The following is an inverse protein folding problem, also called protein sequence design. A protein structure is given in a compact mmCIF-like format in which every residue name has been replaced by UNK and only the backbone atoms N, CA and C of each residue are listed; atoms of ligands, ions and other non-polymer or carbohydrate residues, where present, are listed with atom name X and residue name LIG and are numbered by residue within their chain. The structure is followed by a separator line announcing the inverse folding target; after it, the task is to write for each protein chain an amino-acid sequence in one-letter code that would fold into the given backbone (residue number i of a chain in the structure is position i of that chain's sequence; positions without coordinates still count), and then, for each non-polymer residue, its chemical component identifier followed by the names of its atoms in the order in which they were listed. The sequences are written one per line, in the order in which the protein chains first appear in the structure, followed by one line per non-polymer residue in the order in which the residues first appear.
data_IF_348429669987
#
_entry.id   IF_348429669987
#
_cell.length_a   1.000
_cell.length_b   1.000
_cell.length_c   1.000
_cell.angle_alpha   90.00
_cell.angle_beta   90.00
_cell.angle_gamma   90.00
#
_symmetry.space_group_name_H-M   'P 1'
#
loop_
_entity.id
_entity.type
_entity.pdbx_description
1 polymer ?
#
# COMPACT_ATOMS: atom_id res chain seq x y z
N UNK A 1 -49.51 40.81 -119.90
CA UNK A 1 -49.44 41.69 -118.20
C UNK A 1 -49.82 40.44 -117.11
N UNK A 2 -49.74 39.17 -117.27
CA UNK A 2 -50.21 38.39 -116.26
C UNK A 2 -49.25 37.70 -115.61
N UNK A 3 -47.71 37.90 -116.18
CA UNK A 3 -46.70 36.60 -116.26
C UNK A 3 -46.14 37.04 -115.17
N UNK A 4 -46.38 38.36 -114.24
CA UNK A 4 -45.67 38.68 -113.68
C UNK A 4 -46.12 38.17 -112.14
N UNK A 5 -47.02 38.25 -111.87
CA UNK A 5 -48.38 37.85 -110.82
C UNK A 5 -47.91 36.52 -110.10
N UNK A 6 -47.48 35.92 -110.66
CA UNK A 6 -47.67 34.08 -110.38
C UNK A 6 -45.79 34.45 -110.03
N UNK A 7 -45.08 34.65 -110.44
CA UNK A 7 -43.39 34.68 -110.30
C UNK A 7 -43.02 35.27 -108.87
N UNK A 8 -44.05 36.32 -108.62
CA UNK A 8 -44.20 36.94 -106.95
C UNK A 8 -44.93 36.31 -106.27
N UNK A 9 -45.94 35.66 -106.59
CA UNK A 9 -46.64 34.72 -105.36
C UNK A 9 -45.68 33.35 -104.94
N UNK A 10 -44.68 32.89 -105.95
CA UNK A 10 -44.08 31.83 -105.19
C UNK A 10 -42.55 32.32 -104.50
N UNK A 11 -42.16 33.28 -104.96
CA UNK A 11 -40.99 33.99 -103.93
C UNK A 11 -41.92 34.32 -102.52
N UNK A 12 -42.65 35.15 -102.65
CA UNK A 12 -43.58 34.86 -101.45
C UNK A 12 -44.32 33.32 -100.59
N UNK A 13 -44.55 32.65 -101.24
CA UNK A 13 -44.50 31.38 -100.17
C UNK A 13 -43.11 31.02 -100.23
N UNK A 14 -41.62 30.70 -100.48
CA UNK A 14 -40.64 30.69 -99.88
C UNK A 14 -40.43 31.40 -98.97
N UNK A 15 -40.85 32.83 -98.81
CA UNK A 15 -40.64 34.10 -98.06
C UNK A 15 -41.28 33.71 -96.69
N UNK A 16 -42.50 33.17 -96.91
CA UNK A 16 -43.61 32.62 -95.72
C UNK A 16 -43.59 31.27 -95.32
N UNK A 17 -42.61 30.45 -95.69
CA UNK A 17 -41.85 29.34 -94.87
C UNK A 17 -40.83 29.45 -94.67
N UNK A 18 -39.62 30.84 -94.55
CA UNK A 18 -38.70 31.35 -93.91
C UNK A 18 -39.30 31.95 -93.10
N UNK A 19 -39.97 32.75 -92.88
CA UNK A 19 -40.80 33.60 -91.90
C UNK A 19 -41.27 32.23 -90.69
N UNK A 20 -42.43 31.25 -91.10
CA UNK A 20 -42.62 30.39 -90.35
C UNK A 20 -41.42 29.65 -89.98
N UNK A 21 -40.36 29.32 -90.55
CA UNK A 21 -39.21 28.79 -89.97
C UNK A 21 -38.80 29.59 -88.71
N UNK A 22 -38.73 30.69 -89.23
CA UNK A 22 -38.15 31.81 -88.31
C UNK A 22 -38.88 31.68 -87.21
N UNK A 23 -40.11 31.98 -87.19
CA UNK A 23 -40.78 32.33 -85.87
C UNK A 23 -41.08 30.31 -85.22
N UNK A 24 -40.28 29.51 -85.63
CA UNK A 24 -40.38 28.69 -85.12
C UNK A 24 -41.55 27.69 -85.40
N UNK A 25 -42.52 27.72 -86.23
CA UNK A 25 -43.95 27.12 -86.52
C UNK A 25 -43.69 25.96 -87.08
N UNK A 26 -42.46 26.06 -88.16
CA UNK A 26 -42.31 24.48 -88.74
C UNK A 26 -40.43 24.56 -88.23
N UNK A 27 -40.33 22.85 -88.32
CA UNK A 27 -38.97 22.46 -88.38
C UNK A 27 -38.30 22.60 -89.39
N UNK A 28 -38.45 22.37 -90.38
CA UNK A 28 -37.80 22.51 -91.86
C UNK A 28 -38.61 23.45 -92.85
N UNK A 29 -37.96 23.63 -93.49
CA UNK A 29 -38.18 24.67 -94.69
C UNK A 29 -38.86 23.52 -96.05
N UNK A 30 -39.93 23.33 -96.27
CA UNK A 30 -40.61 22.31 -97.25
C UNK A 30 -39.35 22.60 -98.80
N UNK A 31 -39.51 22.00 -99.23
CA UNK A 31 -38.52 22.19 -100.85
C UNK A 31 -39.30 21.72 -102.03
N UNK A 32 -40.52 21.61 -101.69
CA UNK A 32 -41.44 20.30 -102.92
C UNK A 32 -42.31 21.73 -103.77
N UNK A 33 -41.14 22.52 -104.50
CA UNK A 33 -41.85 23.51 -105.29
C UNK A 33 -40.68 23.51 -106.82
N UNK A 34 -40.31 22.04 -107.66
CA UNK A 34 -39.19 22.57 -108.54
C UNK A 34 -39.40 22.84 -109.95
N UNK A 35 -40.74 23.12 -110.28
CA UNK A 35 -41.29 23.34 -111.32
C UNK A 35 -41.80 24.51 -111.63
N UNK A 36 -40.91 25.81 -111.28
CA UNK A 36 -41.45 27.41 -111.90
C UNK A 36 -40.78 27.80 -112.69
N UNK A 37 -41.57 28.99 -113.91
CA UNK A 37 -40.64 29.72 -114.60
C UNK A 37 -39.87 30.85 -113.70
N UNK A 38 -39.32 30.50 -112.51
CA UNK A 38 -38.56 31.56 -111.99
C UNK A 38 -36.99 32.20 -112.57
N UNK A 39 -36.63 32.84 -111.97
CA UNK A 39 -35.26 33.14 -113.08
C UNK A 39 -33.61 32.28 -111.80
N UNK A 40 -33.34 31.73 -112.74
CA UNK A 40 -32.14 30.57 -112.12
C UNK A 40 -31.39 31.28 -110.91
N UNK A 41 -31.33 32.11 -111.18
CA UNK A 41 -30.25 32.82 -110.15
C UNK A 41 -30.99 33.94 -109.05
N UNK A 42 -32.16 33.59 -108.72
CA UNK A 42 -33.36 33.90 -107.41
C UNK A 42 -33.23 32.66 -107.02
N UNK A 43 -33.82 31.74 -107.75
CA UNK A 43 -34.47 30.14 -107.90
C UNK A 43 -32.84 29.54 -106.63
N UNK A 44 -31.44 29.47 -107.11
CA UNK A 44 -30.38 28.99 -106.68
C UNK A 44 -30.19 29.54 -105.23
N UNK A 45 -30.45 31.22 -104.97
CA UNK A 45 -30.05 31.73 -103.96
C UNK A 45 -31.28 31.41 -103.02
N UNK A 46 -32.13 31.45 -103.25
CA UNK A 46 -33.28 30.95 -102.61
C UNK A 46 -33.22 29.94 -101.68
N UNK A 47 -32.85 28.49 -102.83
CA UNK A 47 -32.77 27.07 -102.42
C UNK A 47 -31.39 27.16 -101.59
N UNK A 48 -30.14 27.49 -101.84
CA UNK A 48 -29.25 27.58 -100.85
C UNK A 48 -29.16 28.21 -99.69
N UNK A 49 -30.30 29.15 -99.80
CA UNK A 49 -30.82 30.29 -98.24
C UNK A 49 -31.63 28.84 -97.57
N UNK A 50 -33.11 28.35 -97.67
CA UNK A 50 -33.68 27.08 -97.50
C UNK A 50 -32.89 25.87 -96.68
N UNK A 51 -32.15 25.97 -97.67
CA UNK A 51 -31.12 24.65 -97.31
C UNK A 51 -29.79 24.81 -96.45
N UNK A 52 -29.30 25.71 -95.95
CA UNK A 52 -28.42 26.42 -95.15
C UNK A 52 -29.17 26.49 -93.50
N UNK A 53 -30.73 27.25 -93.81
CA UNK A 53 -31.33 27.11 -92.79
C UNK A 53 -31.77 25.72 -92.02
N UNK A 54 -32.01 24.96 -93.61
CA UNK A 54 -32.49 23.74 -92.86
C UNK A 54 -31.57 23.19 -92.18
N UNK A 55 -30.33 22.83 -92.56
CA UNK A 55 -29.02 22.26 -92.15
C UNK A 55 -28.72 22.75 -90.79
N UNK A 56 -28.62 24.42 -90.57
CA UNK A 56 -28.45 25.14 -89.35
C UNK A 56 -29.29 24.60 -88.42
N UNK A 57 -30.17 24.62 -88.88
CA UNK A 57 -31.66 23.75 -87.68
C UNK A 57 -31.09 22.62 -87.37
N UNK A 58 -31.32 21.69 -88.15
CA UNK A 58 -30.64 20.41 -87.67
C UNK A 58 -29.40 19.94 -86.93
N UNK A 59 -28.69 20.39 -87.47
CA UNK A 59 -27.03 20.59 -86.46
C UNK A 59 -27.17 21.77 -84.91
N UNK A 60 -28.29 22.41 -85.06
CA UNK A 60 -28.72 23.01 -83.76
C UNK A 60 -29.38 22.07 -82.99
N UNK A 61 -30.66 21.84 -83.11
CA UNK A 61 -31.89 20.58 -82.61
C UNK A 61 -30.64 19.58 -82.02
N UNK A 62 -29.45 19.04 -82.45
CA UNK A 62 -28.47 18.10 -82.15
C UNK A 62 -28.06 18.82 -80.98
N UNK A 63 -27.32 19.69 -80.96
CA UNK A 63 -26.73 20.13 -80.24
C UNK A 63 -27.70 20.65 -78.88
N UNK A 64 -28.98 20.97 -78.85
CA UNK A 64 -29.93 20.99 -77.82
C UNK A 64 -30.44 20.10 -77.53
N UNK A 65 -30.55 18.85 -78.21
CA UNK A 65 -30.98 17.41 -77.32
C UNK A 65 -29.84 17.05 -76.38
N UNK A 66 -28.52 17.15 -76.93
CA UNK A 66 -27.26 16.50 -76.36
C UNK A 66 -27.03 17.50 -74.86
N UNK A 67 -27.04 18.88 -75.16
CA UNK A 67 -27.29 19.95 -74.02
C UNK A 67 -28.04 19.48 -73.09
N UNK A 68 -29.54 19.27 -73.40
CA UNK A 68 -30.44 18.83 -72.55
C UNK A 68 -29.84 17.61 -71.66
N UNK A 69 -29.81 16.64 -72.30
CA UNK A 69 -29.26 15.37 -71.89
C UNK A 69 -28.29 15.32 -70.84
N UNK A 70 -27.39 15.90 -71.20
CA UNK A 70 -25.87 16.15 -70.18
C UNK A 70 -26.35 17.51 -69.04
N UNK A 71 -27.19 17.92 -69.37
CA UNK A 71 -27.03 18.59 -68.19
C UNK A 71 -28.14 17.94 -67.00
N UNK A 72 -29.26 17.71 -67.56
CA UNK A 72 -30.42 16.63 -66.86
C UNK A 72 -29.53 15.46 -66.09
N UNK A 73 -28.05 15.22 -66.62
CA UNK A 73 -27.85 14.04 -65.94
C UNK A 73 -26.40 14.96 -64.71
N UNK A 74 -25.89 15.90 -65.06
CA UNK A 74 -25.38 16.96 -64.19
C UNK A 74 -25.81 17.33 -62.87
N UNK A 75 -27.25 17.51 -63.06
CA UNK A 75 -28.45 17.69 -62.16
C UNK A 75 -28.20 16.54 -60.93
N UNK A 76 -28.17 15.09 -61.24
CA UNK A 76 -28.49 13.84 -60.67
C UNK A 76 -26.80 13.80 -60.58
N UNK A 77 -25.73 14.40 -60.49
CA UNK A 77 -24.39 14.11 -60.54
C UNK A 77 -23.60 12.56 -61.05
N UNK A 78 -24.43 13.08 -62.56
CA UNK A 78 -23.98 11.93 -63.37
C UNK A 78 -22.95 12.90 -64.15
N UNK A 79 -21.96 12.49 -64.75
CA UNK A 79 -20.64 13.29 -65.07
C UNK A 79 -20.11 12.55 -66.40
N UNK A 80 -21.05 11.45 -66.22
CA UNK A 80 -20.02 10.03 -67.41
C UNK A 80 -20.20 10.64 -69.22
N UNK A 81 -21.32 11.37 -69.27
CA UNK A 81 -21.79 11.95 -70.57
C UNK A 81 -21.39 13.38 -70.90
N UNK A 82 -20.70 13.67 -71.98
CA UNK A 82 -20.59 14.96 -73.14
C UNK A 82 -21.14 15.03 -74.42
N UNK A 83 -21.37 16.64 -74.59
CA UNK A 83 -22.14 16.85 -75.75
C UNK A 83 -21.24 16.62 -77.17
N UNK A 84 -21.26 15.54 -77.99
CA UNK A 84 -20.38 15.23 -79.21
C UNK A 84 -20.65 16.18 -80.39
N UNK A 85 -21.44 17.01 -80.50
CA UNK A 85 -21.89 17.58 -81.60
C UNK A 85 -21.53 18.92 -81.22
N UNK A 86 -20.05 19.76 -81.46
CA UNK A 86 -19.06 20.37 -81.36
C UNK A 86 -18.64 21.77 -82.53
N UNK A 87 -18.29 21.12 -83.43
CA UNK A 87 -18.41 21.55 -84.84
C UNK A 87 -19.19 21.41 -86.12
N UNK A 88 -20.24 22.50 -85.36
CA UNK A 88 -21.16 23.12 -86.30
C UNK A 88 -21.00 24.55 -86.72
N UNK A 89 -21.91 24.46 -87.80
CA UNK A 89 -21.67 25.99 -88.68
C UNK A 89 -22.55 27.11 -87.28
N UNK A 90 -22.86 27.01 -86.51
CA UNK A 90 -23.16 28.08 -85.31
C UNK A 90 -21.99 27.84 -84.21
N UNK A 91 -20.91 28.59 -84.60
CA UNK A 91 -19.65 29.12 -83.21
C UNK A 91 -20.03 29.02 -82.00
N UNK A 92 -21.79 29.80 -82.00
CA UNK A 92 -21.41 30.15 -80.36
C UNK A 92 -22.11 29.06 -79.47
N UNK A 93 -22.76 28.18 -80.66
CA UNK A 93 -23.26 26.84 -79.65
C UNK A 93 -21.81 26.28 -79.05
N UNK A 94 -21.92 25.73 -80.52
CA UNK A 94 -20.54 25.67 -80.32
C UNK A 94 -19.33 25.65 -78.96
N UNK A 95 -18.98 26.81 -79.16
CA UNK A 95 -18.33 27.62 -78.06
C UNK A 95 -19.30 26.58 -76.56
N UNK A 96 -20.51 27.27 -76.64
CA UNK A 96 -21.40 26.46 -74.99
C UNK A 96 -21.36 25.50 -74.91
N UNK A 97 -21.16 24.36 -75.79
CA UNK A 97 -21.26 23.13 -76.44
C UNK A 97 -20.05 22.60 -75.48
N UNK A 98 -18.94 23.02 -75.76
CA UNK A 98 -17.11 22.78 -75.43
C UNK A 98 -16.90 23.14 -74.27
N UNK A 99 -17.78 24.94 -73.74
CA UNK A 99 -17.64 24.90 -72.28
C UNK A 99 -18.19 23.91 -71.31
N UNK A 100 -19.78 23.56 -71.34
CA UNK A 100 -20.34 22.87 -71.08
C UNK A 100 -19.61 21.73 -70.39
N UNK A 101 -18.72 20.77 -71.54
CA UNK A 101 -18.16 19.52 -71.89
C UNK A 101 -16.19 19.93 -71.02
N UNK A 102 -16.28 21.12 -70.46
CA UNK A 102 -14.96 21.17 -69.77
C UNK A 102 -15.65 21.28 -68.21
N UNK A 103 -16.80 22.37 -68.46
CA UNK A 103 -17.36 22.04 -67.16
C UNK A 103 -17.86 20.47 -65.92
N UNK A 104 -18.60 19.39 -67.36
CA UNK A 104 -18.64 18.37 -66.90
C UNK A 104 -17.20 17.60 -66.62
N UNK A 105 -16.33 17.59 -67.39
CA UNK A 105 -14.76 16.92 -67.25
C UNK A 105 -14.34 17.48 -65.80
N UNK A 106 -14.35 19.14 -65.34
CA UNK A 106 -13.69 19.46 -64.24
C UNK A 106 -14.77 18.51 -62.89
N UNK A 107 -16.27 18.84 -62.81
CA UNK A 107 -16.71 18.06 -61.86
C UNK A 107 -16.60 16.90 -61.88
N UNK A 108 -16.40 15.93 -62.85
CA UNK A 108 -15.86 14.55 -63.09
C UNK A 108 -14.61 14.06 -62.10
N UNK A 109 -13.68 15.23 -62.57
CA UNK A 109 -12.39 15.06 -61.86
C UNK A 109 -12.09 14.94 -60.58
N UNK A 110 -12.65 15.97 -59.94
CA UNK A 110 -12.36 16.72 -58.45
C UNK A 110 -13.63 15.49 -57.43
N UNK A 111 -15.14 15.26 -58.57
CA UNK A 111 -15.46 14.13 -57.34
C UNK A 111 -14.81 12.45 -57.42
N UNK A 112 -14.10 12.45 -58.58
CA UNK A 112 -13.39 10.97 -58.61
C UNK A 112 -12.50 11.23 -57.45
N UNK A 113 -11.37 12.59 -57.75
CA UNK A 113 -10.50 12.43 -56.65
C UNK A 113 -10.68 12.55 -55.28
N UNK A 114 -11.85 12.90 -54.29
CA UNK A 114 -12.48 13.08 -53.28
C UNK A 114 -13.30 11.95 -53.07
N UNK A 115 -13.78 10.96 -54.13
CA UNK A 115 -14.31 9.49 -53.74
C UNK A 115 -13.32 8.45 -53.46
N UNK A 116 -12.27 8.72 -54.36
CA UNK A 116 -11.01 7.63 -54.30
C UNK A 116 -10.42 8.05 -53.01
N UNK A 117 -10.27 9.11 -52.24
CA UNK A 117 -9.52 9.30 -50.79
C UNK A 117 -10.51 9.02 -49.70
N UNK A 118 -11.93 9.47 -50.19
CA UNK A 118 -13.12 8.90 -48.98
C UNK A 118 -12.85 7.33 -48.95
N UNK A 119 -12.49 6.65 -50.22
CA UNK A 119 -12.91 5.27 -50.71
C UNK A 119 -11.31 4.43 -50.00
N UNK A 120 -10.17 4.89 -49.67
CA UNK A 120 -9.06 5.12 -48.83
C UNK A 120 -9.00 5.43 -47.74
N UNK A 121 -9.78 6.17 -47.44
CA UNK A 121 -9.68 6.44 -45.69
C UNK A 121 -10.75 5.59 -45.28
N UNK A 122 -12.06 5.41 -46.29
CA UNK A 122 -12.56 3.64 -45.51
C UNK A 122 -11.89 2.70 -45.47
N UNK A 123 -10.71 2.06 -46.54
CA UNK A 123 -10.29 1.05 -46.04
C UNK A 123 -9.46 1.35 -45.16
N UNK A 124 -9.00 2.47 -44.50
CA UNK A 124 -7.97 2.87 -43.34
C UNK A 124 -6.73 2.84 -43.87
N UNK A 125 -6.39 3.69 -44.64
CA UNK A 125 -5.27 4.13 -45.26
C UNK A 125 -5.32 6.19 -45.41
N UNK A 126 -4.65 6.62 -44.38
CA UNK A 126 -5.55 7.93 -44.49
C UNK A 126 -4.06 8.42 -45.33
N UNK A 127 -2.89 8.11 -45.90
CA UNK A 127 -1.61 8.87 -46.14
C UNK A 127 -2.17 9.94 -47.75
N UNK A 128 -3.20 9.24 -48.35
CA UNK A 128 -3.64 10.16 -49.56
C UNK A 128 -4.20 11.86 -48.93
N UNK A 129 -4.01 12.53 -49.64
CA UNK A 129 -4.46 13.84 -49.55
C UNK A 129 -4.43 14.70 -50.93
N UNK A 130 -5.78 15.59 -50.90
CA UNK A 130 -5.94 15.70 -52.27
C UNK A 130 -5.78 17.55 -52.68
N UNK A 131 -4.92 17.34 -53.91
CA UNK A 131 -3.73 18.59 -53.95
C UNK A 131 -4.99 19.71 -54.14
N UNK A 132 -4.59 20.77 -53.50
CA UNK A 132 -4.76 22.32 -53.23
C UNK A 132 -5.01 23.25 -54.66
N UNK A 133 -3.98 22.84 -55.10
CA UNK A 133 -3.25 23.93 -56.24
C UNK A 133 -4.24 23.94 -57.45
N UNK A 134 -4.69 23.13 -57.47
CA UNK A 134 -5.45 23.13 -58.93
C UNK A 134 -7.26 23.31 -58.71
N UNK A 135 -7.18 23.32 -57.43
CA UNK A 135 -9.11 24.04 -56.71
C UNK A 135 -8.84 25.83 -56.77
N UNK A 136 -10.25 25.92 -56.95
CA UNK A 136 -10.57 27.37 -56.80
C UNK A 136 -12.07 27.02 -56.18
N UNK A 137 -12.23 28.24 -55.18
CA UNK A 137 -13.90 28.58 -54.35
C UNK A 137 -14.22 27.65 -53.77
N UNK A 138 -15.27 26.94 -53.82
CA UNK A 138 -16.08 25.95 -52.92
C UNK A 138 -15.08 24.51 -53.12
N UNK A 139 -14.79 24.28 -54.06
CA UNK A 139 -13.76 22.77 -54.66
C UNK A 139 -12.38 23.38 -53.33
N UNK A 140 -11.94 23.95 -53.54
CA UNK A 140 -10.66 24.17 -52.61
C UNK A 140 -11.52 23.94 -50.94
N UNK A 141 -12.08 24.55 -50.70
CA UNK A 141 -12.64 24.50 -49.31
C UNK A 141 -13.07 23.11 -49.41
N UNK A 142 -13.78 22.69 -49.89
CA UNK A 142 -14.07 21.06 -49.99
C UNK A 142 -13.00 19.83 -49.99
N UNK A 143 -12.07 20.40 -50.57
CA UNK A 143 -10.50 19.88 -50.27
C UNK A 143 -9.83 19.88 -48.98
N UNK A 144 -9.60 20.63 -48.54
CA UNK A 144 -9.27 21.37 -47.39
C UNK A 144 -9.76 20.43 -46.47
N UNK A 145 -11.32 20.19 -46.46
CA UNK A 145 -12.13 19.40 -45.35
C UNK A 145 -12.04 17.83 -45.18
N UNK A 146 -11.67 17.56 -46.61
CA UNK A 146 -11.04 16.03 -46.57
C UNK A 146 -9.79 16.28 -46.39
N UNK A 147 -8.67 16.99 -46.61
CA UNK A 147 -7.48 16.80 -45.91
C UNK A 147 -7.66 17.28 -44.70
N UNK A 148 -8.32 17.65 -43.91
CA UNK A 148 -8.51 18.45 -42.56
C UNK A 148 -8.68 16.90 -41.75
N UNK A 149 -10.02 16.53 -42.17
CA UNK A 149 -10.76 15.27 -41.93
C UNK A 149 -9.22 13.80 -41.46
N UNK A 150 -8.85 13.94 -42.89
CA UNK A 150 -7.58 12.78 -42.50
C UNK A 150 -6.85 13.11 -41.94
N UNK A 151 -6.11 14.58 -41.59
CA UNK A 151 -5.31 15.08 -40.81
C UNK A 151 -5.54 14.54 -39.20
N UNK A 152 -7.13 14.75 -38.72
CA UNK A 152 -7.83 14.35 -37.41
C UNK A 152 -7.77 13.20 -37.28
N UNK A 153 -7.92 12.10 -38.02
CA UNK A 153 -8.00 10.73 -37.94
C UNK A 153 -6.83 10.39 -37.89
N UNK A 154 -5.47 10.67 -38.82
CA UNK A 154 -3.99 10.65 -38.26
C UNK A 154 -3.66 10.67 -36.75
N UNK A 155 -3.84 11.94 -36.39
CA UNK A 155 -3.52 12.41 -35.30
C UNK A 155 -4.03 11.86 -33.96
N UNK A 156 -5.21 11.12 -34.23
CA UNK A 156 -5.86 10.57 -33.36
C UNK A 156 -5.44 9.29 -33.30
N UNK A 157 -4.65 8.49 -34.49
CA UNK A 157 -4.21 7.16 -34.27
C UNK A 157 -2.68 7.06 -34.16
N UNK A 158 -2.23 8.58 -34.01
CA UNK A 158 -0.51 8.63 -33.24
C UNK A 158 -1.00 8.73 -31.56
N UNK A 159 -1.90 9.16 -31.17
CA UNK A 159 -2.28 9.47 -30.22
C UNK A 159 -2.78 8.37 -29.40
N UNK A 160 -3.71 7.09 -30.16
CA UNK A 160 -3.65 6.08 -29.57
C UNK A 160 -2.20 5.23 -29.52
N UNK A 161 -1.71 5.35 -30.52
CA UNK A 161 -0.21 4.53 -30.44
C UNK A 161 0.42 4.73 -29.34
N UNK A 162 0.48 6.08 -28.98
CA UNK A 162 1.61 6.49 -27.85
C UNK A 162 0.46 5.92 -26.35
N UNK A 163 -0.45 6.27 -26.36
CA UNK A 163 -1.22 6.03 -25.30
C UNK A 163 -1.44 4.31 -25.10
N UNK A 164 -1.28 3.55 -26.08
CA UNK A 164 -1.02 2.19 -26.24
C UNK A 164 0.26 1.53 -25.94
N UNK A 165 1.25 2.70 -25.93
CA UNK A 165 2.68 2.40 -25.91
C UNK A 165 2.66 2.71 -24.40
N UNK A 166 2.54 3.27 -23.38
CA UNK A 166 2.26 4.35 -22.52
C UNK A 166 2.04 3.58 -21.47
N UNK A 167 0.66 2.26 -21.88
CA UNK A 167 -0.28 1.64 -21.18
C UNK A 167 0.69 0.03 -21.17
N UNK A 168 1.63 -0.07 -22.31
CA UNK A 168 2.17 -1.47 -22.32
C UNK A 168 3.30 -1.19 -21.26
N UNK A 169 4.12 -0.33 -21.23
CA UNK A 169 5.37 -0.07 -20.47
C UNK A 169 4.75 0.29 -18.95
N UNK A 170 3.59 0.66 -18.78
CA UNK A 170 3.12 1.00 -17.05
C UNK A 170 2.72 -0.34 -16.50
N UNK A 171 2.04 -1.33 -17.44
CA UNK A 171 1.07 -2.19 -17.18
C UNK A 171 2.74 -3.41 -17.22
N UNK A 172 3.79 -3.61 -17.38
CA UNK A 172 5.01 -4.22 -17.25
C UNK A 172 5.63 -3.74 -15.90
N UNK A 173 6.08 -2.26 -16.07
CA UNK A 173 6.29 -1.94 -14.52
C UNK A 173 5.51 -2.30 -13.54
N UNK A 174 4.18 -2.55 -13.51
CA UNK A 174 3.14 -2.73 -12.35
C UNK A 174 3.17 -4.08 -11.82
N UNK A 175 3.68 -5.30 -12.82
CA UNK A 175 3.45 -6.94 -12.47
C UNK A 175 4.68 -6.55 -12.18
N UNK A 176 6.01 -6.06 -12.26
CA UNK A 176 7.18 -5.98 -11.61
C UNK A 176 7.02 -6.09 -10.33
N UNK A 177 6.44 -4.65 -9.86
CA UNK A 177 6.06 -3.90 -8.53
C UNK A 177 5.22 -5.25 -7.74
N UNK A 178 4.22 -5.87 -8.40
CA UNK A 178 3.59 -6.72 -7.68
C UNK A 178 3.92 -8.11 -7.45
N UNK A 179 4.84 -8.17 -8.19
CA UNK A 179 5.90 -9.72 -8.14
C UNK A 179 6.81 -9.64 -6.51
N UNK A 180 7.28 -8.08 -6.74
CA UNK A 180 8.26 -7.58 -5.48
C UNK A 180 7.16 -7.62 -4.51
N UNK A 181 5.91 -7.01 -4.05
CA UNK A 181 5.02 -7.00 -3.00
C UNK A 181 4.61 -8.23 -2.88
N UNK A 182 4.34 -9.15 -3.49
CA UNK A 182 4.20 -10.40 -3.63
C UNK A 182 4.44 -11.27 -2.53
N UNK A 183 6.45 -11.50 -2.96
CA UNK A 183 7.42 -11.90 -2.19
C UNK A 183 7.70 -10.98 -0.84
N UNK A 184 8.04 -9.55 -0.62
CA UNK A 184 8.00 -9.00 0.29
C UNK A 184 6.63 -9.30 1.13
N UNK A 185 5.05 -9.67 0.87
CA UNK A 185 4.78 -10.12 1.63
C UNK A 185 4.49 -11.59 2.33
N UNK A 186 4.66 -12.52 1.36
CA UNK A 186 5.36 -13.69 2.05
C UNK A 186 6.60 -13.92 2.78
N UNK A 187 8.13 -13.11 2.84
CA UNK A 187 8.59 -13.09 3.93
C UNK A 187 8.13 -12.45 4.69
N UNK A 188 6.95 -11.32 5.16
CA UNK A 188 6.15 -10.57 6.11
C UNK A 188 5.44 -12.07 6.87
N UNK A 189 5.08 -12.59 5.96
CA UNK A 189 4.30 -13.99 7.46
C UNK A 189 5.14 -14.88 7.91
N UNK A 190 6.02 -15.45 7.16
CA UNK A 190 7.03 -16.01 7.55
C UNK A 190 7.86 -15.35 9.30
N UNK A 191 8.21 -13.97 9.06
CA UNK A 191 8.78 -13.51 9.50
C UNK A 191 7.70 -13.14 11.12
N UNK A 192 6.67 -13.02 10.89
CA UNK A 192 5.54 -12.67 12.05
C UNK A 192 5.42 -14.18 12.14
N UNK A 193 5.51 -15.21 12.12
CA UNK A 193 4.84 -16.97 12.27
C UNK A 193 6.69 -16.76 13.41
N UNK A 194 7.95 -16.49 12.89
CA UNK A 194 8.68 -16.97 14.01
C UNK A 194 8.80 -15.90 14.77
N UNK A 195 8.22 -14.81 14.69
CA UNK A 195 8.19 -13.68 15.92
C UNK A 195 6.97 -14.24 16.91
N UNK A 196 6.28 -14.85 16.60
CA UNK A 196 5.11 -15.21 16.78
C UNK A 196 5.41 -16.84 18.10
N UNK A 197 6.12 -17.40 17.70
CA UNK A 197 6.53 -18.71 17.82
C UNK A 197 7.82 -17.81 19.28
N UNK A 198 8.64 -16.51 19.10
CA UNK A 198 9.01 -16.02 19.99
C UNK A 198 8.64 -15.78 21.43
N UNK A 199 7.30 -15.32 20.94
CA UNK A 199 6.50 -14.79 22.20
C UNK A 199 5.67 -15.31 22.43
N UNK A 200 5.31 -16.67 22.06
CA UNK A 200 4.97 -17.68 22.62
C UNK A 200 5.82 -18.48 24.18
N UNK A 201 7.40 -18.45 23.54
CA UNK A 201 8.72 -19.15 24.72
C UNK A 201 8.73 -17.75 25.60
N UNK A 202 8.63 -16.51 25.14
CA UNK A 202 9.21 -15.46 26.51
C UNK A 202 7.48 -15.70 27.23
N UNK A 203 6.37 -15.69 26.71
CA UNK A 203 5.04 -16.03 27.28
C UNK A 203 5.31 -17.22 28.70
N UNK A 204 5.68 -18.44 28.27
CA UNK A 204 5.81 -19.50 28.86
C UNK A 204 7.21 -19.21 29.73
N UNK A 205 8.03 -18.71 29.53
CA UNK A 205 9.01 -17.94 30.36
C UNK A 205 8.57 -17.27 31.78
N UNK A 206 7.43 -15.97 31.22
CA UNK A 206 7.11 -15.44 32.42
C UNK A 206 5.79 -15.96 33.13
N UNK A 207 5.55 -16.96 32.14
CA UNK A 207 4.88 -17.66 33.44
C UNK A 207 5.20 -18.84 34.50
N UNK A 208 6.28 -19.34 33.46
CA UNK A 208 7.45 -20.23 34.94
C UNK A 208 8.17 -18.84 36.10
N UNK A 209 8.42 -18.08 35.44
CA UNK A 209 8.88 -16.60 36.70
C UNK A 209 7.67 -16.68 37.47
N UNK A 210 6.59 -16.39 37.54
CA UNK A 210 5.58 -16.57 38.28
C UNK A 210 5.48 -17.19 39.72
N UNK A 211 5.26 -18.17 39.03
CA UNK A 211 5.34 -19.78 39.03
C UNK A 211 6.53 -19.98 40.79
N UNK A 212 7.93 -19.50 40.00
CA UNK A 212 9.13 -19.39 40.62
C UNK A 212 8.87 -18.26 42.10
N UNK A 213 8.13 -17.06 41.66
CA UNK A 213 8.01 -16.31 42.43
C UNK A 213 7.14 -16.35 43.88
N UNK A 214 6.22 -17.14 43.05
CA UNK A 214 5.33 -17.62 44.42
C UNK A 214 6.07 -18.76 45.63
N UNK A 215 6.49 -19.88 44.60
CA UNK A 215 7.26 -20.70 45.74
C UNK A 215 8.31 -19.75 46.58
N UNK A 216 8.91 -18.95 45.94
CA UNK A 216 9.92 -17.78 46.74
C UNK A 216 9.38 -17.13 48.21
N UNK A 217 8.07 -17.01 47.61
CA UNK A 217 7.18 -16.26 48.34
C UNK A 217 6.65 -16.79 49.97
N UNK A 218 6.61 -18.17 49.65
CA UNK A 218 6.09 -19.00 50.36
C UNK A 218 7.91 -19.70 51.00
N UNK A 219 8.47 -19.87 50.54
CA UNK A 219 10.01 -20.25 50.77
C UNK A 219 9.83 -19.05 52.29
N UNK A 220 10.51 -17.81 51.86
CA UNK A 220 10.50 -16.31 52.20
C UNK A 220 10.02 -16.58 53.68
N UNK A 221 8.93 -16.48 53.31
CA UNK A 221 7.61 -16.27 54.89
C UNK A 221 7.84 -17.95 55.50
N UNK A 222 7.87 -18.80 55.05
CA UNK A 222 8.94 -19.81 55.88
C UNK A 222 10.26 -19.87 56.91
N UNK A 223 11.18 -19.31 55.96
CA UNK A 223 12.47 -18.41 56.92
C UNK A 223 11.91 -17.54 57.41
N UNK A 224 11.27 -16.49 57.89
CA UNK A 224 10.90 -15.55 57.83
C UNK A 224 10.31 -16.24 59.85
N UNK A 225 9.06 -17.55 59.48
CA UNK A 225 8.51 -18.06 60.80
C UNK A 225 9.80 -18.76 61.74
N UNK A 226 10.97 -19.27 61.16
CA UNK A 226 11.88 -19.81 61.47
C UNK A 226 12.62 -18.89 62.57
N UNK A 227 12.79 -17.81 61.55
CA UNK A 227 13.92 -16.77 62.23
C UNK A 227 12.70 -16.22 63.91
N UNK A 228 11.81 -15.87 63.58
CA UNK A 228 11.08 -15.44 64.53
C UNK A 228 11.00 -16.31 66.01
N UNK A 229 10.96 -17.78 65.40
CA UNK A 229 11.22 -18.97 66.63
C UNK A 229 12.83 -18.98 67.17
N UNK A 230 13.82 -18.41 66.04
CA UNK A 230 14.99 -18.45 66.62
C UNK A 230 15.29 -17.41 67.48
N UNK A 231 14.88 -16.58 67.29
CA UNK A 231 14.35 -15.22 68.06
C UNK A 231 13.88 -15.31 69.42
N UNK A 232 12.87 -15.99 69.66
CA UNK A 232 12.16 -16.32 71.06
C UNK A 232 12.95 -17.38 71.68
N UNK A 233 13.50 -18.32 71.30
CA UNK A 233 14.29 -19.67 71.82
C UNK A 233 16.04 -18.58 72.15
N UNK A 234 16.21 -17.86 71.45
CA UNK A 234 17.21 -16.72 72.31
C UNK A 234 17.19 -15.65 72.87
N UNK A 235 15.56 -15.40 73.24
CA UNK A 235 15.60 -14.63 74.43
C UNK A 235 14.81 -15.72 75.93
N UNK A 236 14.43 -16.71 75.88
CA UNK A 236 14.41 -17.89 76.53
C UNK A 236 15.27 -18.31 77.33
N UNK A 237 16.51 -18.27 76.46
CA UNK A 237 18.11 -18.47 76.97
C UNK A 237 19.01 -17.69 77.57
N UNK A 238 18.38 -16.00 77.39
CA UNK A 238 19.06 -14.91 77.75
C UNK A 238 18.55 -14.93 79.13
N UNK A 239 17.09 -14.97 79.37
CA UNK A 239 16.16 -15.40 80.40
C UNK A 239 16.99 -16.54 81.72
N UNK A 240 17.16 -17.90 80.97
CA UNK A 240 17.56 -18.72 82.01
C UNK A 240 18.58 -18.29 82.43
N UNK A 241 19.91 -17.79 81.51
CA UNK A 241 20.88 -17.08 81.93
C UNK A 241 20.91 -16.47 83.06
N UNK A 242 20.31 -15.27 82.65
CA UNK A 242 19.73 -14.61 83.95
C UNK A 242 19.21 -14.88 85.23
N UNK A 243 18.60 -16.14 85.35
CA UNK A 243 18.10 -16.98 86.46
C UNK A 243 19.26 -17.85 86.89
N UNK A 244 20.06 -18.45 86.36
CA UNK A 244 21.55 -18.89 86.57
C UNK A 244 22.00 -17.78 87.18
N UNK A 245 22.29 -16.62 86.50
CA UNK A 245 22.94 -15.61 87.28
C UNK A 245 22.89 -15.50 88.88
N UNK A 246 22.08 -15.18 89.11
CA UNK A 246 20.79 -14.94 90.17
C UNK A 246 21.09 -15.82 90.99
N UNK A 247 20.83 -17.32 91.05
CA UNK A 247 21.15 -18.81 91.64
C UNK A 247 22.39 -18.63 91.74
N UNK A 248 23.45 -18.41 91.27
CA UNK A 248 24.83 -18.34 91.56
C UNK A 248 25.57 -17.44 92.29
N UNK A 249 24.83 -16.32 92.25
CA UNK A 249 25.32 -15.17 93.20
C UNK A 249 24.25 -15.69 94.34
N UNK A 250 23.39 -16.08 94.59
CA UNK A 250 22.98 -16.03 96.12
C UNK A 250 23.82 -17.32 96.36
N UNK A 251 24.52 -18.43 95.66
CA UNK A 251 25.42 -19.53 96.26
C UNK A 251 26.52 -19.06 96.93
N UNK A 252 27.03 -17.74 95.88
CA UNK A 252 27.71 -17.31 96.57
C UNK A 252 28.26 -16.34 97.73
N UNK A 253 26.98 -15.78 97.84
CA UNK A 253 26.66 -15.19 99.32
C UNK A 253 26.87 -16.28 100.45
N UNK A 254 26.23 -17.00 100.09
CA UNK A 254 26.42 -18.12 101.16
C UNK A 254 27.49 -18.83 101.55
N UNK A 255 28.22 -19.03 100.70
CA UNK A 255 29.59 -19.41 100.60
C UNK A 255 30.89 -18.37 101.11
N UNK A 256 30.41 -17.39 101.44
CA UNK A 256 30.71 -16.03 102.08
C UNK A 256 30.47 -16.29 103.12
N UNK A 257 29.05 -16.28 103.78
CA UNK A 257 28.56 -16.91 105.32
C UNK A 257 29.60 -17.84 105.70
N UNK A 258 29.85 -19.32 104.80
CA UNK A 258 30.44 -20.47 105.63
C UNK A 258 31.82 -19.64 105.47
N UNK A 259 32.17 -18.80 105.26
CA UNK A 259 33.91 -18.63 104.97
C UNK A 259 34.17 -18.17 106.29
N UNK A 260 33.58 -17.05 106.63
CA UNK A 260 33.20 -16.21 107.71
C UNK A 260 32.73 -16.96 109.18
N UNK A 261 31.78 -18.35 109.20
CA UNK A 261 31.60 -19.36 109.77
C UNK A 261 32.85 -19.91 110.70
N UNK A 262 33.46 -20.68 109.57
CA UNK A 262 34.78 -21.54 109.70
C UNK A 262 35.85 -20.31 109.90
N UNK A 263 35.81 -19.23 109.59
CA UNK A 263 36.86 -18.60 110.80
C UNK A 263 36.57 -18.10 112.37
N UNK A 264 35.18 -18.09 112.56
CA UNK A 264 34.97 -17.55 113.47
C UNK A 264 35.16 -18.76 114.63
N UNK A 265 34.74 -19.72 114.02
CA UNK A 265 34.93 -21.12 114.64
C UNK A 265 36.47 -21.58 114.93
N UNK A 266 37.35 -21.21 114.21
CA UNK A 266 38.77 -21.07 114.20
C UNK A 266 39.16 -20.20 115.40
N UNK A 267 39.11 -19.02 115.45
CA UNK A 267 39.24 -18.22 116.38
C UNK A 267 38.52 -18.45 118.16
N UNK A 268 37.37 -18.85 117.31
CA UNK A 268 37.17 -19.73 118.94
C UNK A 268 37.95 -20.92 119.54
N UNK A 269 38.04 -21.76 118.16
CA UNK A 269 38.62 -23.42 118.62
C UNK A 269 40.29 -23.12 119.29
N UNK A 270 40.68 -22.22 118.69
CA UNK A 270 42.31 -21.40 119.39
C UNK A 270 42.00 -20.41 120.64
N UNK A 271 41.15 -19.63 121.00
CA UNK A 271 40.53 -19.14 122.33
C UNK A 271 40.39 -20.07 123.31
N UNK A 272 39.86 -21.45 122.66
CA UNK A 272 39.49 -22.99 123.84
C UNK A 272 40.77 -23.38 123.62
N UNK A 273 41.65 -23.78 123.25
CA UNK A 273 42.79 -24.08 123.12
C UNK A 273 43.80 -23.53 124.31
N UNK A 274 44.14 -22.32 124.13
CA UNK A 274 44.40 -21.24 124.97
C UNK A 274 44.25 -21.66 126.44
N UNK A 275 42.76 -21.38 126.69
CA UNK A 275 42.64 -21.74 128.08
C UNK A 275 42.40 -22.96 128.66
N UNK A 276 42.50 -24.59 127.63
CA UNK A 276 42.42 -25.36 128.04
C UNK A 276 44.38 -25.96 128.59
N UNK A 277 45.50 -24.81 127.71
CA UNK A 277 46.63 -24.70 128.24
C UNK A 277 46.69 -24.12 129.41
N UNK A 278 46.14 -23.22 130.03
CA UNK A 278 45.97 -22.56 131.03
C UNK A 278 45.68 -23.56 132.03
N UNK A 279 44.55 -24.08 132.06
CA UNK A 279 43.80 -25.15 133.40
C UNK A 279 45.25 -26.67 133.53
N UNK A 280 45.89 -26.92 132.56
CA UNK A 280 47.66 -27.44 132.93
C UNK A 280 47.09 -29.31 132.67
N UNK A 281 47.40 -30.07 133.67
CA UNK A 281 47.11 -31.29 133.57
C UNK A 281 45.68 -31.38 133.31
N UNK A 282 44.58 -30.93 133.99
CA UNK A 282 43.36 -30.98 133.82
C UNK A 282 42.41 -30.43 132.44
N UNK A 283 43.26 -29.79 132.13
CA UNK A 283 42.69 -29.44 130.37
C UNK A 283 43.14 -30.67 129.09
N UNK A 284 43.75 -31.12 129.42
CA UNK A 284 44.61 -31.99 128.19
C UNK A 284 43.54 -32.41 127.18
N UNK A 285 42.72 -33.28 127.68
CA UNK A 285 41.45 -33.75 127.05
C UNK A 285 40.51 -32.89 126.21
N UNK A 286 40.21 -31.48 126.69
CA UNK A 286 39.87 -30.25 126.26
C UNK A 286 40.85 -29.54 124.88
N UNK A 287 42.04 -29.84 125.39
CA UNK A 287 43.19 -29.23 124.36
C UNK A 287 43.30 -29.89 123.01
N UNK A 288 43.09 -31.62 123.17
CA UNK A 288 43.11 -32.23 121.87
C UNK A 288 41.28 -31.71 120.84
N UNK A 289 40.29 -31.83 121.96
CA UNK A 289 39.34 -31.55 121.07
C UNK A 289 38.95 -29.95 120.19
N UNK A 290 39.51 -29.05 120.94
CA UNK A 290 40.09 -27.59 120.47
C UNK A 290 41.06 -27.53 119.40
N UNK A 291 41.90 -28.56 119.41
CA UNK A 291 42.87 -28.70 117.91
C UNK A 291 41.62 -29.55 117.02
N UNK A 292 41.29 -30.43 117.43
CA UNK A 292 40.29 -30.99 116.38
C UNK A 292 39.47 -30.60 115.37
N UNK A 293 38.39 -29.22 116.37
CA UNK A 293 37.81 -28.10 115.80
C UNK A 293 38.31 -27.09 114.76
N UNK A 294 39.44 -27.09 115.73
CA UNK A 294 40.80 -25.92 114.43
C UNK A 294 41.00 -26.66 113.36
N UNK A 295 41.23 -27.73 113.36
CA UNK A 295 41.50 -28.56 111.96
C UNK A 295 40.37 -28.26 110.81
N UNK A 296 38.98 -29.01 111.86
CA UNK A 296 37.60 -29.35 111.04
C UNK A 296 37.22 -27.47 110.39
N UNK A 297 37.78 -26.54 111.01
CA UNK A 297 37.54 -25.25 110.95
C UNK A 297 38.23 -24.87 109.65
N UNK A 298 39.28 -24.60 109.56
CA UNK A 298 40.09 -24.90 108.68
C UNK A 298 39.90 -25.81 107.37
N UNK A 299 39.64 -27.21 107.95
CA UNK A 299 39.19 -27.92 106.34
C UNK A 299 37.80 -26.93 105.93
N UNK A 300 37.50 -26.48 106.97
CA UNK A 300 35.20 -26.10 106.45
C UNK A 300 36.10 -24.87 105.41
N UNK A 301 36.86 -23.99 105.67
CA UNK A 301 37.27 -22.67 104.77
C UNK A 301 38.39 -23.12 103.94
N UNK A 302 39.39 -23.57 103.58
CA UNK A 302 39.72 -24.37 102.32
C UNK A 302 38.88 -24.93 101.06
N UNK A 303 37.61 -25.70 101.91
CA UNK A 303 36.73 -26.14 101.49
C UNK A 303 35.86 -25.20 100.64
N UNK A 304 35.13 -24.32 101.55
CA UNK A 304 34.77 -22.46 101.16
C UNK A 304 35.28 -22.05 100.08
N UNK A 305 36.29 -21.90 100.02
CA UNK A 305 37.56 -21.07 99.60
C UNK A 305 37.44 -22.30 97.27
N UNK A 306 37.66 -23.26 97.76
CA UNK A 306 37.32 -24.05 96.49
C UNK A 306 35.87 -24.05 95.70
N UNK A 307 35.06 -23.99 96.33
CA UNK A 307 33.64 -23.90 96.30
C UNK A 307 33.23 -22.02 96.14
N UNK A 308 34.22 -21.34 96.22
CA UNK A 308 34.28 -20.01 96.19
C UNK A 308 34.57 -19.69 94.57
N UNK A 309 35.79 -20.78 94.07
CA UNK A 309 36.43 -20.41 92.91
C UNK A 309 35.54 -20.96 91.85
N UNK A 310 34.93 -21.83 92.04
CA UNK A 310 34.13 -22.86 91.16
C UNK A 310 32.48 -21.58 90.62
N UNK A 311 32.43 -21.51 91.95
CA UNK A 311 31.34 -20.32 91.67
C UNK A 311 31.70 -19.55 90.64
N UNK A 312 32.90 -18.81 90.88
CA UNK A 312 33.14 -17.49 90.28
C UNK A 312 33.37 -17.73 88.94
N UNK A 313 34.15 -18.85 88.52
CA UNK A 313 33.95 -19.71 86.93
C UNK A 313 32.34 -19.81 86.22
N UNK A 314 31.41 -20.34 88.04
CA UNK A 314 30.49 -20.47 86.90
C UNK A 314 29.43 -19.23 86.32
N UNK A 315 29.70 -18.04 87.11
CA UNK A 315 29.21 -16.56 86.96
C UNK A 315 30.09 -16.14 85.72
N UNK A 316 31.17 -16.34 85.59
CA UNK A 316 31.77 -16.07 84.32
C UNK A 316 31.18 -16.85 82.93
N UNK A 317 31.00 -17.96 83.47
CA UNK A 317 30.22 -18.82 81.83
C UNK A 317 28.89 -18.29 81.92
N UNK A 318 27.74 -18.20 82.90
CA UNK A 318 26.62 -17.61 82.92
C UNK A 318 27.15 -16.57 82.12
N UNK A 319 27.82 -15.22 82.49
CA UNK A 319 27.68 -13.95 81.78
C UNK A 319 28.07 -14.07 80.27
N UNK A 320 29.13 -14.93 80.17
CA UNK A 320 29.26 -15.17 78.41
C UNK A 320 27.91 -15.82 77.66
N UNK A 321 27.51 -16.82 78.49
CA UNK A 321 26.65 -17.24 77.75
C UNK A 321 25.36 -16.08 77.47
N UNK A 322 24.95 -15.49 78.81
CA UNK A 322 24.36 -14.19 78.50
C UNK A 322 24.66 -13.50 77.27
N UNK A 323 26.20 -12.89 77.36
CA UNK A 323 26.23 -12.36 75.90
C UNK A 323 25.70 -13.17 74.78
N UNK A 324 26.60 -13.87 74.41
CA UNK A 324 26.40 -14.77 73.54
C UNK A 324 24.62 -14.70 73.31
N UNK A 325 23.48 -15.18 74.19
CA UNK A 325 22.26 -14.76 74.35
C UNK A 325 21.63 -13.54 73.13
N UNK A 326 22.78 -12.77 73.78
CA UNK A 326 22.15 -11.01 73.48
C UNK A 326 22.65 -10.85 71.97
N UNK A 327 23.55 -11.21 71.90
CA UNK A 327 24.23 -11.11 70.11
C UNK A 327 23.03 -12.23 69.14
N UNK A 328 22.51 -13.42 69.35
CA UNK A 328 21.63 -14.35 68.97
C UNK A 328 20.22 -13.20 68.47
N UNK A 329 20.07 -12.83 69.76
CA UNK A 329 18.45 -11.77 69.57
C UNK A 329 18.63 -10.66 68.64
N UNK A 330 20.11 -9.77 68.92
CA UNK A 330 20.43 -8.99 67.55
C UNK A 330 20.22 -9.68 66.20
N UNK A 331 21.13 -10.64 65.98
CA UNK A 331 21.26 -11.36 64.93
C UNK A 331 19.87 -11.75 63.99
N UNK A 332 18.89 -12.23 65.03
CA UNK A 332 17.44 -12.75 64.34
C UNK A 332 16.91 -11.07 64.31
N UNK A 333 17.11 -10.51 64.79
CA UNK A 333 16.29 -9.16 64.52
C UNK A 333 16.77 -8.40 62.79
N UNK A 334 18.07 -8.56 62.95
CA UNK A 334 18.44 -8.13 61.56
C UNK A 334 17.85 -8.94 60.62
N UNK A 335 18.09 -10.26 61.03
CA UNK A 335 17.46 -11.02 59.65
C UNK A 335 16.09 -10.99 59.32
N UNK A 336 15.49 -11.01 60.75
CA UNK A 336 14.12 -10.44 59.87
C UNK A 336 13.64 -9.98 59.04
N UNK A 337 14.57 -8.68 59.14
CA UNK A 337 14.60 -6.85 58.15
C UNK A 337 15.13 -7.74 57.02
N UNK A 338 16.28 -8.34 56.70
CA UNK A 338 16.38 -8.58 55.37
C UNK A 338 15.42 -9.02 54.99
N UNK A 339 15.01 -10.33 55.63
CA UNK A 339 14.12 -11.16 55.07
C UNK A 339 12.64 -10.20 54.83
N UNK A 340 12.24 -9.28 55.21
CA UNK A 340 11.20 -8.19 55.23
C UNK A 340 11.79 -7.97 53.61
N UNK A 341 12.38 -7.30 53.65
CA UNK A 341 12.97 -6.50 52.72
C UNK A 341 13.09 -7.28 51.49
N UNK A 342 13.03 -8.85 51.31
CA UNK A 342 13.40 -9.70 50.42
C UNK A 342 12.10 -9.98 50.10
N UNK A 343 10.73 -10.08 50.55
CA UNK A 343 9.54 -10.33 50.72
C UNK A 343 8.95 -9.08 50.02
N UNK A 344 9.53 -8.17 50.49
CA UNK A 344 9.16 -7.07 50.11
C UNK A 344 9.34 -6.81 48.26
N UNK A 345 10.89 -6.77 47.70
CA UNK A 345 11.28 -7.02 46.15
C UNK A 345 10.64 -8.17 45.27
N UNK A 346 10.29 -9.39 46.78
CA UNK A 346 9.40 -10.84 45.81
C UNK A 346 7.85 -9.92 44.81
N UNK A 347 7.52 -9.38 45.93
CA UNK A 347 6.17 -8.84 45.57
C UNK A 347 6.07 -7.43 44.02
N UNK A 348 7.33 -6.61 43.97
CA UNK A 348 8.38 -5.88 43.29
C UNK A 348 7.73 -6.82 41.90
N UNK A 349 8.81 -7.78 41.78
CA UNK A 349 8.88 -8.55 40.78
C UNK A 349 7.89 -9.15 40.35
N UNK A 350 6.52 -9.79 41.33
CA UNK A 350 5.00 -10.03 41.09
C UNK A 350 4.36 -9.36 39.91
N UNK A 351 4.39 -7.91 40.64
CA UNK A 351 3.48 -6.95 39.88
C UNK A 351 3.94 -7.07 38.85
N UNK A 352 5.45 -6.74 38.32
CA UNK A 352 6.30 -6.30 37.22
C UNK A 352 6.05 -7.31 36.44
N UNK A 353 5.93 -8.81 36.85
CA UNK A 353 5.69 -10.18 35.90
C UNK A 353 4.48 -10.31 35.50
N UNK A 354 3.52 -9.72 36.36
CA UNK A 354 1.98 -9.66 35.47
C UNK A 354 2.05 -8.41 34.64
N UNK A 355 2.78 -7.66 34.62
CA UNK A 355 2.54 -6.16 33.89
C UNK A 355 3.17 -6.56 32.53
N UNK A 356 4.17 -7.23 32.46
CA UNK A 356 5.10 -8.18 31.53
C UNK A 356 3.93 -8.82 30.73
N UNK A 357 3.22 -9.85 31.13
CA UNK A 357 1.80 -11.08 30.74
C UNK A 357 1.21 -9.41 29.94
N UNK A 358 0.56 -8.76 30.51
CA UNK A 358 -0.30 -8.21 30.21
C UNK A 358 0.16 -7.57 28.55
N UNK A 359 1.74 -7.03 28.83
CA UNK A 359 2.43 -6.49 27.93
C UNK A 359 2.31 -7.39 26.25
N UNK A 360 2.29 -8.58 26.98
CA UNK A 360 2.62 -9.76 25.92
C UNK A 360 1.12 -10.28 25.20
N UNK A 361 0.57 -9.69 26.13
CA UNK A 361 -0.94 -10.43 25.36
C UNK A 361 -1.71 -9.41 24.66
N UNK A 362 -1.04 -7.93 24.17
CA UNK A 362 -1.04 -6.43 23.69
C UNK A 362 -0.28 -7.16 22.44
N UNK A 363 1.23 -7.53 22.80
CA UNK A 363 1.96 -8.07 21.55
C UNK A 363 1.39 -8.76 21.06
N UNK A 364 0.67 -10.23 21.04
CA UNK A 364 -0.25 -11.00 20.60
C UNK A 364 -1.44 -10.87 19.54
N UNK A 365 -1.79 -9.71 20.42
CA UNK A 365 -3.31 -8.78 19.70
C UNK A 365 -2.58 -8.08 18.23
N UNK A 366 -1.62 -7.07 18.63
CA UNK A 366 -0.85 -6.62 17.37
C UNK A 366 -0.29 -7.33 16.44
N UNK A 367 0.36 -8.87 17.10
CA UNK A 367 0.75 -9.97 15.77
C UNK A 367 -0.52 -10.22 14.97
N UNK A 368 -1.65 -10.89 15.31
CA UNK A 368 -2.96 -11.02 14.97
C UNK A 368 -3.29 -9.49 14.00
N UNK A 369 -3.60 -8.87 14.30
CA UNK A 369 -3.22 -7.39 13.23
C UNK A 369 -2.93 -7.72 11.99
N UNK A 370 -1.23 -7.83 11.97
CA UNK A 370 -0.36 -7.41 11.36
C UNK A 370 -0.77 -9.35 10.27
N UNK A 371 -1.09 -10.29 10.72
CA UNK A 371 -1.04 -11.05 10.01
C UNK A 371 -2.68 -10.76 9.24
N UNK A 372 -3.33 -10.32 9.85
CA UNK A 372 -4.62 -10.04 8.92
C UNK A 372 -4.43 -9.15 7.88
N UNK A 373 -3.49 -7.86 8.02
CA UNK A 373 -2.78 -6.96 6.68
C UNK A 373 -2.13 -7.90 5.71
N UNK A 374 -0.79 -9.04 6.14
CA UNK A 374 -0.11 -8.88 5.96
C UNK A 374 -1.25 -10.57 4.77
N UNK A 375 -2.38 -10.94 4.92
CA UNK A 375 -3.08 -12.31 3.92
C UNK A 375 -3.89 -10.76 3.41
N UNK A 376 -4.64 -9.60 3.74
CA UNK A 376 -5.11 -8.75 2.57
C UNK A 376 -3.67 -8.29 1.96
N UNK A 377 -2.81 -8.16 2.17
CA UNK A 377 -1.68 -7.34 0.56
C UNK A 377 -1.79 -8.36 -0.09
N UNK A 378 -1.56 -9.87 0.77
CA UNK A 378 -1.33 -11.01 -0.23
C UNK A 378 -2.62 -11.00 -1.74
N UNK A 379 -3.45 -10.64 -1.35
CA UNK A 379 -5.06 -11.12 -1.97
C UNK A 379 -4.83 -9.66 -3.20
N UNK A 380 -4.45 -8.24 -2.37
CA UNK A 380 -4.17 -7.08 -3.34
C UNK A 380 -3.26 -7.48 -4.38
N UNK A 381 -2.13 -7.81 -4.05
CA UNK A 381 -0.88 -8.26 -4.92
C UNK A 381 -1.77 -9.23 -5.80
N UNK A 382 -2.52 -10.40 -5.91
CA UNK A 382 -2.90 -10.90 -6.61
C UNK A 382 -3.96 -10.44 -7.45
N UNK A 383 -4.90 -9.31 -6.92
CA UNK A 383 -5.94 -8.74 -7.62
C UNK A 383 -5.07 -8.14 -8.41
N UNK A 384 -4.56 -7.22 -8.03
CA UNK A 384 -3.29 -5.92 -8.83
C UNK A 384 -2.86 -7.44 -10.00
N UNK A 385 -2.15 -8.04 -10.15
CA UNK A 385 -1.43 -9.03 -10.88
C UNK A 385 -2.32 -9.19 -11.55
N UNK A 386 -3.68 -9.51 -11.54
CA UNK A 386 -5.18 -9.82 -12.61
C UNK A 386 -5.42 -8.30 -13.34
N UNK A 387 -5.22 -7.65 -13.04
CA UNK A 387 -5.84 -5.78 -13.62
C UNK A 387 -4.16 -5.92 -14.48
N UNK A 388 -3.20 -5.78 -13.79
CA UNK A 388 -2.05 -5.67 -14.66
C UNK A 388 -2.08 -6.86 -16.16
N UNK A 389 -2.16 -8.03 -15.73
CA UNK A 389 -2.12 -8.83 -17.09
C UNK A 389 -3.21 -8.57 -17.87
N UNK A 390 -3.99 -8.05 -17.78
CA UNK A 390 -5.56 -7.42 -18.62
C UNK A 390 -4.99 -5.91 -19.47
N UNK A 391 -4.04 -5.56 -18.29
CA UNK A 391 -3.94 -3.81 -18.80
C UNK A 391 -2.80 -3.80 -20.22
N UNK A 392 -2.04 -4.92 -20.08
CA UNK A 392 -0.95 -5.32 -20.82
C UNK A 392 -1.33 -5.89 -21.63
N UNK A 393 -2.70 -6.66 -22.15
CA UNK A 393 -2.68 -7.22 -23.51
C UNK A 393 -4.11 -6.39 -23.91
N UNK A 394 -4.53 -5.28 -23.13
CA UNK A 394 -5.33 -4.39 -23.84
C UNK A 394 -4.58 -3.16 -24.89
N UNK A 395 -3.16 -2.73 -23.80
CA UNK A 395 -2.77 -2.22 -24.84
C UNK A 395 -1.83 -2.66 -25.76
N UNK A 396 -0.80 -3.91 -25.72
CA UNK A 396 -1.24 -4.71 -27.25
C UNK A 396 -1.88 -4.97 -28.18
N UNK A 397 -3.16 -5.01 -27.68
CA UNK A 397 -4.50 -5.17 -28.40
C UNK A 397 -4.41 -3.54 -29.59
N UNK A 398 -4.20 -2.36 -28.48
CA UNK A 398 -4.45 -1.64 -28.76
C UNK A 398 -3.44 -0.69 -30.26
N UNK A 399 -2.38 -1.04 -29.59
CA UNK A 399 -1.08 -1.16 -30.33
C UNK A 399 -0.79 -1.95 -31.48
N UNK A 400 -1.50 -3.19 -32.08
CA UNK A 400 -1.61 -4.46 -32.75
C UNK A 400 -2.85 -3.62 -33.94
N UNK A 401 -3.97 -2.83 -33.35
CA UNK A 401 -5.14 -2.47 -33.91
C UNK A 401 -4.34 -1.23 -35.05
N UNK A 402 -4.36 -0.50 -34.27
CA UNK A 402 -3.24 0.39 -35.10
C UNK A 402 -2.34 0.24 -35.69
N UNK A 403 -1.89 -0.41 -35.40
CA UNK A 403 -0.14 -0.71 -37.05
C UNK A 403 -1.16 -1.60 -38.11
N UNK A 404 -2.49 -1.76 -37.83
CA UNK A 404 -3.11 -2.13 -39.35
C UNK A 404 -3.19 -1.41 -39.98
N UNK A 405 -3.30 0.03 -39.68
CA UNK A 405 -3.58 1.13 -40.30
C UNK A 405 -2.63 2.07 -41.25
N UNK A 406 -2.76 2.19 -41.99
CA UNK A 406 -1.38 3.38 -42.92
C UNK A 406 -1.97 4.85 -42.81
N UNK A 407 -1.10 5.01 -41.67
CA UNK A 407 -1.01 6.57 -41.52
C UNK A 407 0.75 7.14 -41.25
N UNK A 408 0.64 8.64 -41.59
CA UNK A 408 2.12 9.38 -40.91
C UNK A 408 1.92 9.23 -39.79
N UNK A 409 3.59 9.07 -39.61
CA UNK A 409 3.90 8.79 -37.90
C UNK A 409 3.92 7.12 -37.46
N UNK A 410 3.08 6.17 -38.21
CA UNK A 410 3.20 4.75 -37.29
C UNK A 410 4.29 4.11 -37.30
N UNK A 411 5.68 4.54 -37.41
CA UNK A 411 6.80 4.45 -37.02
C UNK A 411 7.58 5.31 -36.15
N UNK A 412 7.06 6.45 -35.51
CA UNK A 412 7.28 7.02 -34.84
C UNK A 412 7.29 7.34 -33.49
#
# INVERSE_FOLDING_TARGET
MFVNKKRNSEILYFLNNIELFLKNEINNIPMDCMNSKMDSDIKDKLISICSILNKKNDEELLIYGELMLVSEKIVYGDFDDVIHHTNTSNTKLNYIAKTINYLVQNLKKINTQIVDILSLYSSQNYLAKIDQNSHNGYFKILSEGVNTLGNSITNMLVENMKNGVTLDEGSDTLLVNVDILSKSTNSAAVRLEETSAAVEEITSIVRHNMEHIKKLSLLSNEVRVSTQNGHNLSSQTLDAMDEINVQVNAINDAISVIDQIAFQTNILSLNAAVEAATAGEAGKGFSVVAGEVRNLAARSAEAAKEIKNLVQNATQKAYHGKTIADNMIKGYSGLNDNISQTLELIADIEVSSKEQLSGIEQINDAIAELDEQTQQNAVIASQTHDIAVEMDIIAKEIVADTMTKEFIGKNC
#
